data_IF_057366120327
#
_entry.id   IF_057366120327
#
_cell.length_a   1.000
_cell.length_b   1.000
_cell.length_c   1.000
_cell.angle_alpha   90.00
_cell.angle_beta   90.00
_cell.angle_gamma   90.00
#
_symmetry.space_group_name_H-M   'P 1'
#
loop_
_entity.id
_entity.type
_entity.pdbx_description
1 polymer ?
#
# COMPACT_ATOMS: atom_id res chain seq x y z
N UNK A 1 -13.70 -4.32 -19.38
CA UNK A 1 -12.24 -3.21 -19.42
C UNK A 1 -11.36 -3.61 -19.49
N UNK A 2 -11.22 -5.05 -18.44
CA UNK A 2 -9.85 -5.72 -17.76
C UNK A 2 -9.40 -6.60 -19.23
N UNK A 3 -10.02 -6.66 -20.14
CA UNK A 3 -9.80 -7.93 -21.24
C UNK A 3 -8.84 -7.12 -22.37
N UNK A 4 -9.05 -5.47 -22.21
CA UNK A 4 -8.35 -4.43 -23.06
C UNK A 4 -6.71 -4.38 -23.08
N UNK A 5 -6.56 -4.74 -21.59
CA UNK A 5 -5.28 -4.48 -21.10
C UNK A 5 -4.32 -5.77 -21.41
N UNK A 6 -3.20 -5.39 -21.72
CA UNK A 6 -2.21 -7.03 -22.05
C UNK A 6 -1.51 -7.61 -21.04
N UNK A 7 -1.65 -8.65 -20.90
CA UNK A 7 -1.80 -10.10 -19.90
C UNK A 7 -0.64 -9.20 -18.42
N UNK A 8 0.26 -8.65 -18.80
CA UNK A 8 1.37 -7.86 -17.84
C UNK A 8 0.76 -7.36 -16.83
N UNK A 9 -0.14 -6.07 -17.46
CA UNK A 9 -0.37 -4.96 -16.90
C UNK A 9 -1.72 -5.30 -16.18
N UNK A 10 -2.77 -6.77 -16.77
CA UNK A 10 -3.87 -6.93 -15.97
C UNK A 10 -3.20 -7.46 -14.55
N UNK A 11 -2.08 -8.52 -14.81
CA UNK A 11 -1.33 -8.99 -13.48
C UNK A 11 -0.60 -8.04 -12.49
N UNK A 12 -0.30 -7.12 -12.63
CA UNK A 12 0.06 -6.20 -11.89
C UNK A 12 -0.84 -5.15 -11.39
N UNK A 13 -2.03 -5.44 -11.84
CA UNK A 13 -2.96 -4.46 -11.75
C UNK A 13 -3.43 -5.18 -10.50
N UNK A 14 -4.09 -6.79 -10.81
CA UNK A 14 -4.49 -7.67 -10.02
C UNK A 14 -3.68 -7.49 -8.56
N UNK A 15 -2.30 -7.68 -8.28
CA UNK A 15 -1.64 -7.42 -7.56
C UNK A 15 -1.46 -6.29 -6.61
N UNK A 16 -1.86 -5.09 -7.45
CA UNK A 16 -1.99 -4.01 -6.77
C UNK A 16 -3.07 -4.12 -5.88
N UNK A 17 -4.42 -4.21 -6.34
CA UNK A 17 -5.77 -4.74 -5.86
C UNK A 17 -5.62 -5.56 -4.77
N UNK A 18 -4.56 -6.79 -4.51
CA UNK A 18 -4.66 -8.14 -4.07
C UNK A 18 -3.50 -6.90 -2.29
N UNK A 19 -2.64 -6.35 -3.13
CA UNK A 19 -1.92 -5.76 -1.66
C UNK A 19 -2.38 -4.52 -1.03
N UNK A 20 -3.25 -3.53 -1.86
CA UNK A 20 -4.19 -2.95 -0.85
C UNK A 20 -4.93 -3.08 -0.34
N UNK A 21 -5.83 -4.46 -0.85
CA UNK A 21 -7.07 -4.85 0.19
C UNK A 21 -6.72 -5.54 1.31
N UNK A 22 -5.42 -6.26 1.12
CA UNK A 22 -4.88 -6.37 2.37
C UNK A 22 -4.72 -5.99 3.40
N UNK A 23 -3.72 -4.57 2.90
CA UNK A 23 -3.76 -3.33 3.97
C UNK A 23 -4.56 -2.57 4.26
N UNK A 24 -5.68 -2.44 3.87
CA UNK A 24 -6.99 -2.46 4.21
C UNK A 24 -7.74 -3.04 5.64
N UNK A 25 -7.20 -4.60 4.96
CA UNK A 25 -7.98 -5.39 6.16
C UNK A 25 -7.24 -4.82 7.31
N UNK A 26 -5.47 -5.02 6.88
CA UNK A 26 -5.07 -5.06 8.25
C UNK A 26 -5.37 -3.87 8.84
N UNK A 27 -5.16 -2.55 8.58
CA UNK A 27 -5.63 -1.33 9.49
C UNK A 27 -6.88 -1.34 9.83
N UNK A 28 -7.91 -2.04 9.24
CA UNK A 28 -8.77 -2.33 9.81
C UNK A 28 -9.11 -3.20 10.68
N UNK A 29 -8.23 -4.67 10.98
CA UNK A 29 -8.04 -5.39 11.88
C UNK A 29 -7.43 -4.27 13.03
N UNK A 30 -6.69 -3.40 13.20
CA UNK A 30 -5.90 -2.60 13.59
C UNK A 30 -6.85 -1.62 14.94
N UNK A 31 -7.70 -1.03 13.70
CA UNK A 31 -8.62 -0.47 14.52
C UNK A 31 -10.27 -0.41 15.36
N UNK A 32 -10.47 -1.92 14.55
CA UNK A 32 -11.07 -3.00 15.64
C UNK A 32 -10.87 -3.47 16.87
N UNK A 33 -9.50 -3.68 16.46
CA UNK A 33 -9.00 -3.97 17.85
C UNK A 33 -8.25 -2.81 18.65
N UNK A 34 -7.97 -1.66 18.48
CA UNK A 34 -7.56 -0.93 19.42
C UNK A 34 -8.28 0.41 19.40
N UNK A 35 -9.53 1.04 18.72
CA UNK A 35 -10.28 1.58 18.44
C UNK A 35 -8.88 2.68 17.69
N UNK A 36 -9.77 4.15 17.97
CA UNK A 36 -9.08 5.79 17.82
C UNK A 36 -7.45 5.08 18.02
N UNK A 37 -7.36 4.69 19.31
CA UNK A 37 -6.40 4.46 19.74
C UNK A 37 -5.21 3.38 19.51
N UNK A 38 -5.54 2.62 18.53
CA UNK A 38 -4.73 1.39 17.69
C UNK A 38 -3.00 1.77 17.25
N UNK A 39 -2.99 3.47 17.38
CA UNK A 39 -1.45 3.72 16.84
C UNK A 39 -1.26 4.61 17.96
N UNK A 40 -1.66 4.62 19.30
CA UNK A 40 -1.65 5.60 20.54
C UNK A 40 0.04 5.67 20.79
N UNK A 41 0.83 4.39 20.36
CA UNK A 41 2.37 4.32 20.84
C UNK A 41 3.27 5.45 19.68
N UNK A 42 2.87 5.87 18.04
CA UNK A 42 3.55 6.68 17.70
C UNK A 42 3.18 8.02 17.79
N UNK A 43 4.21 8.80 16.93
CA UNK A 43 3.79 10.39 17.00
C UNK A 43 2.77 10.51 16.41
N UNK A 44 1.56 11.71 16.85
CA UNK A 44 0.51 12.13 16.44
C UNK A 44 0.31 11.73 14.64
N UNK A 45 1.15 12.66 14.16
CA UNK A 45 0.86 12.48 12.87
C UNK A 45 1.30 11.11 11.87
N UNK A 46 1.74 10.57 12.65
CA UNK A 46 2.16 9.17 11.93
C UNK A 46 0.91 8.02 12.39
N UNK A 47 0.15 8.85 13.94
CA UNK A 47 -1.65 7.77 14.04
C UNK A 47 -2.38 8.52 12.69
N UNK A 48 -2.48 9.59 12.80
CA UNK A 48 -3.34 10.39 11.83
C UNK A 48 -3.11 9.48 9.96
N UNK A 49 -1.82 9.40 9.88
CA UNK A 49 -1.31 8.71 9.00
C UNK A 49 -1.89 7.41 8.27
N UNK A 50 -1.44 6.48 9.57
CA UNK A 50 -2.19 5.37 9.30
C UNK A 50 -3.87 5.00 9.25
N UNK A 51 -4.46 6.26 10.09
CA UNK A 51 -6.21 6.15 10.21
C UNK A 51 -6.42 6.47 8.45
N UNK A 52 -5.86 7.17 7.92
CA UNK A 52 -6.15 7.36 6.43
C UNK A 52 -5.74 6.74 5.76
N UNK A 53 -5.08 6.08 6.05
CA UNK A 53 -4.30 5.08 4.77
C UNK A 53 -5.30 3.99 4.92
N UNK A 54 -5.90 3.59 5.68
CA UNK A 54 -6.99 2.86 5.84
C UNK A 54 -8.20 2.99 4.81
N UNK A 55 -8.26 4.22 4.58
CA UNK A 55 -9.62 5.04 3.51
C UNK A 55 -8.94 5.14 2.04
N UNK A 56 -7.38 5.30 1.97
CA UNK A 56 -7.08 5.58 0.77
C UNK A 56 -6.53 4.39 0.10
N UNK A 57 -6.09 3.07 1.00
CA UNK A 57 -5.83 1.81 0.46
C UNK A 57 -7.56 1.02 -0.04
N UNK A 58 -8.50 1.25 0.68
CA UNK A 58 -9.66 1.28 0.05
C UNK A 58 -10.08 1.84 -1.18
N UNK A 59 -9.96 2.83 -1.11
CA UNK A 59 -9.73 4.01 -2.72
C UNK A 59 -9.03 3.25 -3.49
N UNK A 60 -7.87 3.06 -3.20
CA UNK A 60 -6.58 2.93 -4.30
C UNK A 60 -7.17 1.26 -4.94
N UNK A 61 -7.90 0.41 -4.08
CA UNK A 61 -8.38 -0.85 -4.27
C UNK A 61 -9.35 -0.33 -5.48
N UNK A 62 -10.99 0.48 -4.69
CA UNK A 62 -11.54 0.85 -5.62
C UNK A 62 -11.25 1.26 -7.18
N UNK A 63 -10.15 2.04 -7.05
CA UNK A 63 -9.69 3.34 -8.31
C UNK A 63 -8.78 1.89 -9.43
N UNK A 64 -8.60 1.18 -8.60
CA UNK A 64 -7.43 -0.20 -9.71
C UNK A 64 -8.62 -1.20 -10.14
N UNK A 65 -9.57 -1.65 -9.70
CA UNK A 65 -10.71 -2.24 -10.03
C UNK A 65 -11.50 -1.77 -11.38
N UNK A 66 -11.62 -0.53 -11.19
CA UNK A 66 -12.10 0.43 -12.08
C UNK A 66 -11.49 0.84 -13.30
N UNK A 67 -9.96 0.40 -13.04
CA UNK A 67 -8.71 0.57 -13.83
C UNK A 67 -9.33 2.12 -14.30
N UNK A 68 -9.20 2.72 -13.47
CA UNK A 68 -8.76 4.31 -13.64
C UNK A 68 -7.66 5.11 -13.90
N UNK A 69 -6.97 6.01 -14.44
CA UNK A 69 -6.14 6.36 -14.92
C UNK A 69 -4.94 7.00 -13.40
N UNK A 70 -6.60 7.82 -12.04
CA UNK A 70 -5.64 8.24 -11.67
C UNK A 70 -5.44 6.94 -10.22
N UNK A 71 -5.57 5.82 -10.72
CA UNK A 71 -5.30 4.48 -9.76
C UNK A 71 -3.72 4.15 -8.97
N UNK A 72 -3.27 3.76 -9.91
CA UNK A 72 -1.67 3.67 -10.35
C UNK A 72 -0.79 5.04 -9.47
N UNK A 73 -1.37 6.11 -9.68
CA UNK A 73 -0.43 7.24 -8.82
C UNK A 73 -0.77 7.61 -7.69
N UNK A 74 -2.27 7.14 -6.93
CA UNK A 74 -2.74 7.18 -5.44
C UNK A 74 -2.10 6.18 -4.96
N UNK A 75 -2.31 5.02 -5.61
CA UNK A 75 -1.15 3.60 -4.87
C UNK A 75 0.63 4.33 -4.46
N UNK A 76 0.85 4.89 -5.66
CA UNK A 76 2.12 5.02 -5.76
C UNK A 76 2.22 6.39 -4.04
N UNK A 77 1.67 6.90 -4.38
CA UNK A 77 1.39 7.84 -3.09
C UNK A 77 1.27 7.49 -1.25
N UNK A 78 0.05 6.26 -1.66
CA UNK A 78 0.16 5.85 -0.73
C UNK A 78 1.06 4.79 -0.26
N UNK A 79 1.91 3.67 -0.63
CA UNK A 79 2.81 2.85 -0.46
C UNK A 79 4.08 4.32 -0.01
N UNK A 80 3.95 5.21 -0.26
CA UNK A 80 5.43 5.84 -0.11
C UNK A 80 5.34 6.39 1.60
N UNK A 81 4.37 6.46 1.54
CA UNK A 81 3.64 7.55 2.74
C UNK A 81 3.81 6.67 3.82
N UNK A 82 2.68 5.19 3.31
CA UNK A 82 2.93 4.34 4.50
C UNK A 82 4.32 3.20 5.19
N UNK A 83 5.30 2.82 4.03
CA UNK A 83 6.32 2.76 3.93
C UNK A 83 7.11 3.32 4.95
N UNK A 84 7.10 4.72 4.23
CA UNK A 84 7.93 5.94 5.14
C UNK A 84 7.42 5.67 6.72
N UNK A 85 6.38 5.62 6.93
CA UNK A 85 6.01 5.59 8.30
C UNK A 85 6.87 4.45 8.75
N UNK A 86 6.37 3.38 8.29
CA UNK A 86 6.75 1.89 8.93
C UNK A 86 8.46 1.93 8.83
N UNK A 87 9.20 2.16 8.43
CA UNK A 87 10.90 2.49 8.40
C UNK A 87 10.59 3.32 9.70
N UNK A 88 10.37 4.21 9.67
CA UNK A 88 10.63 5.84 10.59
C UNK A 88 10.43 5.41 11.69
N UNK A 89 9.13 4.51 12.28
CA UNK A 89 8.55 3.82 13.58
C UNK A 89 9.67 2.79 14.02
N UNK A 90 10.17 1.73 13.00
CA UNK A 90 10.52 0.26 12.70
C UNK A 90 12.54 0.80 13.55
N UNK A 91 12.51 2.00 13.12
CA UNK A 91 14.11 2.59 12.63
C UNK A 91 15.05 1.74 13.80
N UNK A 92 14.84 2.39 14.69
CA UNK A 92 15.61 1.91 16.11
C UNK A 92 15.41 0.32 16.14
N UNK A 93 14.51 -0.13 15.69
CA UNK A 93 14.73 -1.77 16.32
C UNK A 93 15.35 -2.43 15.09
N UNK A 94 14.79 -2.30 13.62
CA UNK A 94 15.90 -2.53 12.67
C UNK A 94 17.07 -2.28 13.13
N UNK A 95 17.37 -1.63 13.45
CA UNK A 95 18.76 -1.10 13.51
C UNK A 95 19.89 -2.22 14.90
N UNK A 96 18.66 -2.59 16.07
CA UNK A 96 19.59 -3.77 16.96
C UNK A 96 19.22 -4.79 16.52
N UNK A 97 18.08 -5.14 15.54
CA UNK A 97 17.83 -6.40 15.79
C UNK A 97 17.58 -6.91 13.99
N UNK A 98 18.34 -6.56 13.17
CA UNK A 98 17.96 -6.43 11.46
C UNK A 98 17.41 -7.84 11.26
N UNK A 99 17.84 -9.54 11.72
CA UNK A 99 17.30 -10.20 10.97
C UNK A 99 16.06 -10.74 11.62
N UNK A 100 15.39 -10.07 12.74
CA UNK A 100 13.96 -10.10 12.73
C UNK A 100 13.15 -9.62 12.06
N UNK A 101 13.33 -8.44 10.92
CA UNK A 101 12.50 -8.01 9.74
C UNK A 101 12.78 -8.88 8.90
N UNK A 102 13.30 -10.39 8.52
CA UNK A 102 13.86 -10.87 7.07
C UNK A 102 13.01 -12.30 7.72
N UNK A 103 11.10 -11.59 7.63
CA UNK A 103 10.54 -12.76 7.82
C UNK A 103 9.34 -11.93 6.73
N UNK A 104 8.68 -13.02 6.31
CA UNK A 104 7.07 -12.94 5.50
C UNK A 104 6.17 -11.97 5.59
N UNK A 105 6.63 -10.71 6.90
CA UNK A 105 5.37 -10.40 7.44
C UNK A 105 5.99 -9.24 8.18
N UNK A 106 5.09 -7.91 8.12
CA UNK A 106 5.57 -6.82 8.40
C UNK A 106 5.95 -6.21 7.46
N UNK A 107 7.64 -5.39 7.65
CA UNK A 107 7.79 -4.31 7.42
C UNK A 107 9.44 -4.65 5.88
N UNK A 108 9.46 -6.19 5.87
CA UNK A 108 9.83 -6.85 4.38
C UNK A 108 8.86 -6.74 3.25
N UNK A 109 7.46 -7.49 3.25
CA UNK A 109 6.50 -7.74 2.12
C UNK A 109 6.22 -6.18 2.30
N UNK A 110 5.92 -5.27 3.34
CA UNK A 110 5.28 -3.73 2.63
C UNK A 110 6.38 -3.01 1.92
N UNK A 111 7.90 -2.90 2.24
CA UNK A 111 9.07 -2.63 1.56
C UNK A 111 9.00 -3.17 0.16
N UNK A 112 9.01 -4.55 0.23
CA UNK A 112 8.82 -5.30 -1.40
C UNK A 112 7.07 -4.93 -1.95
N UNK A 113 6.66 -5.05 -1.65
CA UNK A 113 4.85 -4.44 -2.27
C UNK A 113 5.23 -2.63 -2.51
N UNK A 114 5.64 -1.97 -1.94
CA UNK A 114 6.14 -0.66 -2.17
C UNK A 114 7.18 -0.30 -3.29
N UNK A 115 8.36 -0.91 -3.20
CA UNK A 115 9.21 -0.72 -4.56
C UNK A 115 8.12 -1.53 -6.03
N UNK A 116 7.03 -2.54 -5.49
CA UNK A 116 6.99 -2.63 -6.85
C UNK A 116 5.84 -1.93 -7.36
N UNK A 117 5.01 -1.29 -6.70
CA UNK A 117 3.75 -0.20 -6.89
C UNK A 117 4.73 1.21 -7.14
N UNK A 118 5.81 1.54 -6.51
CA UNK A 118 6.27 3.11 -7.25
C UNK A 118 7.21 2.81 -8.66
N UNK A 119 7.50 1.16 -8.75
CA UNK A 119 8.12 0.97 -9.87
C UNK A 119 7.43 0.81 -11.36
N UNK A 120 6.30 0.03 -11.13
CA UNK A 120 5.20 -0.12 -12.10
C UNK A 120 3.94 1.12 -12.06
N UNK A 121 3.80 2.17 -11.44
CA UNK A 121 2.71 3.14 -11.47
C UNK A 121 2.57 3.70 -12.95
N UNK A 122 3.89 4.17 -13.32
CA UNK A 122 3.49 4.83 -14.25
C UNK A 122 3.57 3.98 -16.22
N UNK A 123 4.26 3.18 -15.90
CA UNK A 123 3.76 2.13 -16.53
C UNK A 123 2.32 1.78 -17.01
N UNK A 124 1.72 1.66 -15.69
CA UNK A 124 0.65 0.76 -15.45
C UNK A 124 -0.49 1.77 -15.98
N UNK A 125 -0.08 3.16 -15.38
CA UNK A 125 -1.14 4.03 -15.76
C UNK A 125 -1.19 4.38 -17.18
N UNK A 126 -0.14 4.88 -17.85
CA UNK A 126 0.02 4.29 -19.32
C UNK A 126 -0.78 3.27 -20.12
N UNK A 127 -0.61 2.38 -19.69
CA UNK A 127 -1.10 1.06 -20.26
C UNK A 127 -3.17 1.24 -19.71
N UNK A 128 -2.93 1.67 -18.86
CA UNK A 128 -4.63 2.06 -18.19
C UNK A 128 -5.14 3.19 -19.50
N UNK A 129 -4.79 3.86 -19.86
CA UNK A 129 -4.94 5.44 -20.43
C UNK A 129 -5.29 4.75 -21.99
N UNK A 130 -4.00 3.78 -22.67
CA UNK A 130 -4.22 3.88 -23.96
C UNK A 130 -5.18 2.58 -23.55
N UNK A 131 -5.75 1.54 -23.27
CA UNK A 131 -6.66 0.43 -23.02
C UNK A 131 -8.39 1.62 -23.20
N UNK A 132 -8.60 2.51 -22.58
CA UNK A 132 -10.04 3.14 -22.12
C UNK A 132 -10.35 3.53 -23.68
#
# INVERSE_FOLDING_TARGET
MWGRLPRHARWVAAVYVAGFAEGTCAHAYFLLAGGVHAYSGDPILIQVLFHAVLVLDALAVALMIRLSPAGPALAAAVMLADATANWWVLAPDVMRHPLHYLVPVGLLPITAFGVFVVVTALPLRRSIVSAG
#
